data_IF_809053188698
#
_entry.id   IF_809053188698
#
_cell.length_a   1.000
_cell.length_b   1.000
_cell.length_c   1.000
_cell.angle_alpha   90.00
_cell.angle_beta   90.00
_cell.angle_gamma   90.00
#
_symmetry.space_group_name_H-M   'P 1'
#
loop_
_entity.id
_entity.type
_entity.pdbx_description
1 polymer ?
#
# COMPACT_ATOMS: atom_id res chain seq x y z
N UNK A 1 -16.11 -18.75 61.75
CA UNK A 1 -16.66 -17.98 60.98
C UNK A 1 -15.37 -17.25 60.85
N UNK A 2 -14.20 -16.89 61.05
CA UNK A 2 -12.69 -16.47 60.13
C UNK A 2 -12.45 -16.59 59.21
N UNK A 3 -12.32 -17.96 58.89
CA UNK A 3 -11.71 -17.85 57.59
C UNK A 3 -12.61 -17.57 56.42
N UNK A 4 -13.60 -17.52 56.15
CA UNK A 4 -14.09 -16.65 55.22
C UNK A 4 -13.42 -15.11 54.82
N UNK A 5 -13.55 -14.35 56.00
CA UNK A 5 -13.37 -12.76 55.99
C UNK A 5 -11.90 -12.78 55.12
N UNK A 6 -11.18 -14.09 55.45
CA UNK A 6 -9.46 -13.88 55.10
C UNK A 6 -9.32 -14.56 53.71
N UNK A 7 -10.22 -15.12 53.10
CA UNK A 7 -10.33 -15.38 51.56
C UNK A 7 -10.72 -14.24 50.81
N UNK A 8 -11.92 -13.94 50.96
CA UNK A 8 -12.10 -12.90 50.05
C UNK A 8 -11.72 -11.89 50.72
N UNK A 9 -10.83 -11.25 51.30
CA UNK A 9 -9.60 -10.26 51.53
C UNK A 9 -8.49 -10.33 50.17
N UNK A 10 -8.10 -11.84 50.57
CA UNK A 10 -6.87 -12.24 49.53
C UNK A 10 -7.50 -12.05 47.69
N UNK A 11 -8.50 -12.16 47.98
CA UNK A 11 -9.65 -12.30 46.62
C UNK A 11 -9.31 -11.26 45.94
N UNK A 12 -9.99 -10.29 46.68
CA UNK A 12 -9.78 -8.16 46.40
C UNK A 12 -8.39 -8.04 46.28
N UNK A 13 -7.51 -8.66 47.02
CA UNK A 13 -6.26 -7.84 46.94
C UNK A 13 -5.60 -8.13 45.49
N UNK A 14 -5.61 -9.79 45.32
CA UNK A 14 -5.45 -9.78 43.97
C UNK A 14 -6.19 -9.30 42.95
N UNK A 15 -6.79 -8.97 42.96
CA UNK A 15 -8.24 -8.57 41.90
C UNK A 15 -7.23 -7.36 41.44
N UNK A 16 -7.36 -6.13 42.67
CA UNK A 16 -6.97 -4.97 42.75
C UNK A 16 -5.39 -4.62 42.46
N UNK A 17 -4.23 -5.42 42.37
CA UNK A 17 -3.11 -5.93 42.26
C UNK A 17 -3.32 -5.90 40.42
N UNK A 18 -4.21 -6.65 40.01
CA UNK A 18 -4.53 -6.69 38.61
C UNK A 18 -5.34 -5.69 37.75
N UNK A 19 -5.91 -4.90 38.52
CA UNK A 19 -6.65 -4.58 38.16
C UNK A 19 -6.12 -3.06 37.56
N UNK A 20 -5.10 -2.71 38.21
CA UNK A 20 -4.42 -1.04 37.65
C UNK A 20 -3.21 -1.33 36.22
N UNK A 21 -2.61 -2.73 36.07
CA UNK A 21 -2.12 -3.10 35.20
C UNK A 21 -2.95 -2.96 33.72
N UNK A 22 -4.31 -3.80 34.04
CA UNK A 22 -5.08 -3.69 33.16
C UNK A 22 -5.66 -2.41 32.35
N UNK A 23 -6.27 -1.38 33.52
CA UNK A 23 -6.33 -0.38 33.15
C UNK A 23 -5.74 0.52 32.05
N UNK A 24 -4.29 0.86 32.84
CA UNK A 24 -3.25 1.19 31.86
C UNK A 24 -3.13 0.64 30.60
N UNK A 25 -3.28 -0.41 30.49
CA UNK A 25 -3.06 -1.42 29.16
C UNK A 25 -4.50 -0.96 28.04
N UNK A 26 -5.91 -0.39 28.73
CA UNK A 26 -6.53 -0.06 28.15
C UNK A 26 -6.74 1.97 27.37
N UNK A 27 -5.51 2.50 28.08
CA UNK A 27 -5.73 3.84 28.46
C UNK A 27 -4.21 3.79 27.35
N UNK A 28 -3.51 3.19 27.40
CA UNK A 28 -2.36 2.44 26.28
C UNK A 28 -3.22 1.93 24.53
N UNK A 29 -4.21 1.29 24.73
CA UNK A 29 -4.91 0.86 23.78
C UNK A 29 -5.44 1.77 22.88
N UNK A 30 -5.78 2.99 23.88
CA UNK A 30 -7.07 4.39 23.45
C UNK A 30 -5.83 5.23 22.86
N UNK A 31 -4.86 5.15 23.82
CA UNK A 31 -3.39 6.29 22.92
C UNK A 31 -3.17 5.87 21.65
N UNK A 32 -3.22 4.71 21.53
CA UNK A 32 -2.55 3.60 20.16
C UNK A 32 -3.51 3.83 19.00
N UNK A 33 -4.85 3.58 19.44
CA UNK A 33 -5.54 4.12 18.48
C UNK A 33 -6.00 5.41 17.71
N UNK A 34 -5.87 6.73 18.57
CA UNK A 34 -5.34 7.52 18.44
C UNK A 34 -4.27 8.21 17.43
N UNK A 35 -3.04 7.44 17.80
CA UNK A 35 -2.14 7.38 16.84
C UNK A 35 -2.07 7.39 15.88
N UNK A 36 -2.76 5.45 15.31
CA UNK A 36 -2.69 5.02 14.65
C UNK A 36 -3.89 6.08 13.48
N UNK A 37 -4.80 7.00 13.98
CA UNK A 37 -5.42 7.58 13.63
C UNK A 37 -4.88 9.15 12.76
N UNK A 38 -4.21 9.86 13.82
CA UNK A 38 -3.15 10.96 13.10
C UNK A 38 -2.41 10.18 12.30
N UNK A 39 -1.56 8.98 12.00
CA UNK A 39 -0.65 7.90 11.51
C UNK A 39 -1.46 8.30 10.09
N UNK A 40 -2.86 7.67 9.85
CA UNK A 40 -4.00 7.59 8.44
C UNK A 40 -4.20 9.36 8.14
N UNK A 41 -4.42 9.77 8.86
CA UNK A 41 -4.32 11.54 8.53
C UNK A 41 -3.06 11.85 7.84
N UNK A 42 -1.69 11.80 8.23
CA UNK A 42 -0.52 12.61 7.71
C UNK A 42 -0.31 11.39 6.51
N UNK A 43 -0.29 9.87 6.19
CA UNK A 43 -0.44 9.31 5.37
C UNK A 43 -1.71 10.30 3.84
N UNK A 44 -2.41 10.46 4.10
CA UNK A 44 -3.69 11.04 3.32
C UNK A 44 -3.28 12.39 2.98
N UNK A 45 -2.58 13.18 3.80
CA UNK A 45 -1.83 14.48 3.66
C UNK A 45 -0.76 14.35 2.45
N UNK A 46 0.27 13.62 3.05
CA UNK A 46 1.27 13.32 1.84
C UNK A 46 1.12 12.76 0.57
N UNK A 47 0.07 11.80 0.22
CA UNK A 47 -0.34 11.51 -0.55
C UNK A 47 -1.14 12.92 -1.57
N UNK A 48 -2.14 13.28 -1.32
CA UNK A 48 -2.18 14.45 -1.46
C UNK A 48 -1.28 15.46 -1.99
N UNK A 49 -0.46 16.22 -1.19
CA UNK A 49 0.93 17.16 -1.52
C UNK A 49 1.54 16.14 -2.78
N UNK A 50 1.81 15.00 -2.13
CA UNK A 50 2.20 14.49 -3.75
C UNK A 50 1.55 14.58 -5.16
N UNK A 51 0.07 14.30 -5.19
CA UNK A 51 -0.59 15.05 -5.95
C UNK A 51 -0.04 16.30 -6.98
N UNK A 52 -0.54 17.24 -5.89
CA UNK A 52 -0.43 18.42 -6.32
C UNK A 52 0.84 18.89 -6.76
N UNK A 53 2.03 18.08 -6.42
CA UNK A 53 3.46 18.15 -7.09
C UNK A 53 3.75 17.45 -8.30
N UNK A 54 2.97 16.00 -8.84
CA UNK A 54 2.74 15.84 -9.81
C UNK A 54 1.89 16.96 -10.88
N UNK A 55 1.07 17.27 -11.10
CA UNK A 55 0.19 18.08 -11.32
C UNK A 55 1.12 19.35 -11.68
N UNK A 56 1.73 20.06 -10.77
CA UNK A 56 2.54 21.08 -11.50
C UNK A 56 3.73 20.47 -11.81
N UNK A 57 3.81 19.24 -12.17
CA UNK A 57 4.77 19.01 -13.28
C UNK A 57 6.10 18.26 -12.70
N UNK A 58 6.11 18.13 -11.51
CA UNK A 58 7.26 17.18 -10.76
C UNK A 58 7.24 15.41 -11.08
N UNK A 59 8.51 15.25 -11.36
CA UNK A 59 8.44 13.60 -12.15
C UNK A 59 8.27 12.46 -10.23
N UNK A 60 7.77 11.57 -10.51
CA UNK A 60 7.88 10.80 -9.68
C UNK A 60 9.58 10.21 -9.31
N UNK A 61 10.12 10.27 -10.02
CA UNK A 61 11.85 9.87 -9.85
C UNK A 61 12.61 11.04 -9.05
N UNK A 62 12.05 12.01 -9.29
CA UNK A 62 12.70 13.62 -8.69
C UNK A 62 12.08 13.65 -6.98
N UNK A 63 10.50 13.55 -6.81
CA UNK A 63 10.21 13.61 -5.51
C UNK A 63 10.69 12.12 -4.50
N UNK A 64 11.15 11.14 -5.41
CA UNK A 64 11.87 9.90 -4.51
C UNK A 64 13.28 9.98 -3.97
N UNK A 65 13.83 11.18 -4.75
CA UNK A 65 15.00 11.61 -4.76
C UNK A 65 15.05 12.36 -3.45
N UNK A 66 14.09 13.26 -3.41
CA UNK A 66 13.66 14.18 -2.42
C UNK A 66 13.56 13.24 -0.98
N UNK A 67 13.48 12.34 -0.92
CA UNK A 67 12.79 11.43 0.09
C UNK A 67 11.19 11.24 -0.19
N UNK A 68 10.52 11.49 -0.68
CA UNK A 68 9.36 11.33 -0.74
C UNK A 68 9.43 9.06 -0.30
N UNK A 69 8.08 9.23 0.06
CA UNK A 69 8.00 7.47 0.17
C UNK A 69 7.26 7.11 -0.77
N UNK A 70 8.06 6.03 -1.17
CA UNK A 70 7.69 5.28 -2.66
C UNK A 70 6.36 5.10 -2.39
N UNK A 71 5.74 4.66 -1.43
CA UNK A 71 4.33 4.23 -0.98
C UNK A 71 3.29 5.20 -1.30
N UNK A 72 3.79 6.45 -1.29
CA UNK A 72 2.71 7.89 -1.21
C UNK A 72 3.13 8.09 -2.75
N UNK A 73 3.47 7.66 -3.95
CA UNK A 73 3.94 7.89 -4.79
C UNK A 73 2.94 7.23 -5.42
N UNK A 74 1.86 7.79 -6.57
CA UNK A 74 0.98 6.81 -7.34
C UNK A 74 1.11 6.08 -8.56
N UNK A 75 1.64 4.66 -8.41
CA UNK A 75 1.78 3.52 -9.06
C UNK A 75 1.23 4.08 -10.59
N UNK A 76 1.64 4.40 -11.57
CA UNK A 76 1.19 4.05 -13.27
C UNK A 76 0.35 3.06 -13.02
N UNK A 77 -0.78 2.84 -13.10
CA UNK A 77 -1.89 2.15 -13.62
C UNK A 77 -1.31 1.51 -14.92
N UNK A 78 -1.06 0.07 -15.19
CA UNK A 78 -0.73 -0.44 -16.52
C UNK A 78 -2.05 0.08 -17.08
N UNK A 79 -1.61 0.82 -18.20
CA UNK A 79 -2.75 1.34 -19.45
C UNK A 79 -3.18 0.47 -20.40
N UNK A 80 -4.47 -0.31 -19.68
CA UNK A 80 -5.02 -1.35 -20.57
C UNK A 80 -5.15 -0.78 -21.81
N UNK A 81 -4.34 -1.17 -23.21
CA UNK A 81 -4.60 -0.32 -24.33
C UNK A 81 -5.58 -1.32 -24.28
N UNK A 82 -6.98 -0.96 -24.52
CA UNK A 82 -8.02 -1.82 -24.92
C UNK A 82 -7.18 -1.70 -26.24
N UNK A 83 -6.83 -2.91 -27.11
CA UNK A 83 -7.32 -3.02 -28.27
C UNK A 83 -8.24 -3.12 -28.99
N UNK A 84 -8.70 -1.99 -29.34
CA UNK A 84 -9.72 -2.02 -30.39
C UNK A 84 -9.91 -3.68 -31.26
N UNK A 85 -11.04 -4.38 -31.63
CA UNK A 85 -10.51 -5.40 -32.34
C UNK A 85 -10.64 -5.11 -33.24
N UNK A 86 -9.72 -4.76 -34.59
CA UNK A 86 -9.62 -4.55 -35.66
C UNK A 86 -11.17 -5.53 -36.43
N UNK A 87 -11.87 -4.69 -36.98
CA UNK A 87 -12.87 -6.11 -37.60
C UNK A 87 -12.21 -6.16 -38.89
N UNK A 88 -12.03 -7.71 -39.19
CA UNK A 88 -11.74 -8.51 -40.61
C UNK A 88 -12.43 -7.99 -41.82
N UNK A 89 -12.24 -6.77 -42.05
CA UNK A 89 -12.61 -6.50 -43.72
C UNK A 89 -12.48 -7.42 -44.67
N UNK A 90 -13.16 -8.15 -44.68
CA UNK A 90 -13.33 -9.28 -46.13
C UNK A 90 -13.05 -8.43 -47.25
N UNK A 91 -12.63 -7.82 -48.07
CA UNK A 91 -12.43 -7.91 -49.46
C UNK A 91 -10.96 -8.22 -49.85
N UNK A 92 -11.23 -9.26 -51.08
CA UNK A 92 -9.96 -9.89 -51.79
C UNK A 92 -9.54 -9.02 -52.43
N UNK A 93 -8.08 -8.67 -52.74
CA UNK A 93 -7.22 -8.58 -54.46
C UNK A 93 -6.57 -7.88 -53.84
N UNK A 94 -5.08 -8.84 -54.32
CA UNK A 94 -3.45 -8.35 -55.22
C UNK A 94 -2.84 -7.40 -54.69
N UNK A 95 -1.69 -7.93 -54.38
CA UNK A 95 -0.14 -7.96 -55.09
C UNK A 95 0.76 -6.73 -53.68
N UNK A 96 1.64 -7.70 -53.08
CA UNK A 96 2.83 -8.05 -53.17
C UNK A 96 3.87 -6.61 -52.67
N UNK A 97 4.84 -6.89 -51.86
CA UNK A 97 6.10 -6.28 -52.31
C UNK A 97 6.45 -5.29 -50.95
N UNK A 98 7.18 -5.09 -49.72
CA UNK A 98 8.65 -4.65 -49.29
C UNK A 98 8.46 -3.39 -49.20
N UNK A 99 8.84 -3.26 -47.14
CA UNK A 99 9.03 -2.09 -46.22
C UNK A 99 9.43 -3.07 -45.07
N UNK A 100 11.06 -3.01 -45.19
CA UNK A 100 11.96 -3.41 -44.67
C UNK A 100 11.55 -2.40 -42.85
N UNK A 101 11.66 -3.11 -41.96
CA UNK A 101 11.49 -1.82 -40.72
C UNK A 101 12.33 -2.55 -39.67
N UNK A 102 13.56 -2.46 -39.31
CA UNK A 102 14.49 -3.29 -38.60
C UNK A 102 13.68 -2.76 -36.94
N UNK A 103 14.04 -3.86 -36.02
CA UNK A 103 13.52 -3.38 -34.60
C UNK A 103 14.08 -4.64 -33.63
N UNK A 104 15.53 -4.36 -34.01
CA UNK A 104 15.97 -5.31 -32.44
C UNK A 104 15.65 -6.27 -31.27
N UNK A 105 16.65 -7.31 -31.63
CA UNK A 105 16.96 -8.78 -31.26
C UNK A 105 16.73 -8.19 -29.65
N UNK A 106 15.78 -9.72 -28.90
CA UNK A 106 15.45 -10.15 -28.10
C UNK A 106 16.34 -10.21 -27.00
N UNK A 107 17.23 -9.10 -25.98
CA UNK A 107 18.51 -9.49 -25.09
C UNK A 107 17.75 -10.86 -23.79
N UNK A 108 17.92 -11.78 -23.57
CA UNK A 108 17.77 -12.37 -22.60
C UNK A 108 17.11 -12.69 -21.39
N UNK A 109 16.27 -13.88 -21.12
CA UNK A 109 16.18 -13.80 -19.40
C UNK A 109 15.72 -15.69 -19.59
N UNK A 110 16.87 -16.54 -19.20
CA UNK A 110 17.12 -17.86 -18.56
C UNK A 110 15.65 -18.71 -17.56
N UNK A 111 15.93 -19.54 -18.62
CA UNK A 111 14.39 -20.31 -18.10
C UNK A 111 14.80 -21.16 -16.95
N UNK A 112 14.50 -21.18 -15.71
CA UNK A 112 14.98 -22.20 -14.41
C UNK A 112 13.68 -23.17 -14.95
N UNK A 113 14.60 -24.50 -14.76
CA UNK A 113 13.59 -25.33 -14.77
C UNK A 113 14.36 -26.30 -13.62
N UNK A 114 13.38 -26.96 -12.94
CA UNK A 114 13.38 -27.62 -11.51
C UNK A 114 14.69 -28.65 -11.14
#
# INVERSE_FOLDING_TARGET
MAKKNDFTKRANEFLSTRLGPVQRLGELLDTKAEKEAELLDIEASIEKAVLECIEAGWKPAELTNLGVPRTAIPRRQPRNAALEPRTPDNDPKTNSSDGEGNGAEGGSAPEPSL
#
